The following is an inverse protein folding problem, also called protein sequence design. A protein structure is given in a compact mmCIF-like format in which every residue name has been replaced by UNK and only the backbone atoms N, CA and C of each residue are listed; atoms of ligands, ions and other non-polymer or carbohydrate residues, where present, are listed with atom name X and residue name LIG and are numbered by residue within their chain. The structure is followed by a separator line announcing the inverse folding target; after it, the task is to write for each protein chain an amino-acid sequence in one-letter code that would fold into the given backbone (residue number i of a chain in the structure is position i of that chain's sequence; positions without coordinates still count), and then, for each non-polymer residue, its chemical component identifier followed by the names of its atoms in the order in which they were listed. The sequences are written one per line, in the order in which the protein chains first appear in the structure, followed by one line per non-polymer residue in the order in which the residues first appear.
data_IF_269319564958
#
_entry.id   IF_269319564958
#
_cell.length_a   1.000
_cell.length_b   1.000
_cell.length_c   1.000
_cell.angle_alpha   90.00
_cell.angle_beta   90.00
_cell.angle_gamma   90.00
#
_symmetry.space_group_name_H-M   'P 1'
#
loop_
_entity.id
_entity.type
_entity.pdbx_description
1 polymer ?
#
# COMPACT_ATOMS: atom_id res chain seq x y z
N UNK A 1 53.03 15.11 99.65
CA UNK A 1 53.70 14.63 97.86
C UNK A 1 52.48 15.19 97.39
N UNK A 2 52.32 16.33 96.65
CA UNK A 2 50.63 16.96 96.11
C UNK A 2 51.24 16.82 94.59
N UNK A 3 50.38 16.09 93.97
CA UNK A 3 50.49 15.73 92.46
C UNK A 3 49.90 17.07 91.80
N UNK A 4 50.58 18.41 91.57
CA UNK A 4 50.45 19.37 90.68
C UNK A 4 49.85 19.31 88.95
N UNK A 5 48.87 18.85 88.81
CA UNK A 5 48.49 18.18 87.25
C UNK A 5 48.56 19.28 86.50
N UNK A 6 49.38 19.70 85.45
CA UNK A 6 49.43 20.82 84.41
C UNK A 6 48.06 20.04 83.69
N UNK A 7 46.89 20.85 83.68
CA UNK A 7 46.43 21.11 82.57
C UNK A 7 46.69 22.11 81.61
N UNK A 8 47.30 21.23 80.75
CA UNK A 8 47.52 22.27 78.54
C UNK A 8 46.37 22.68 78.87
N UNK A 9 46.05 23.92 78.85
CA UNK A 9 45.57 24.69 77.93
C UNK A 9 45.40 24.74 76.95
N UNK A 10 44.17 24.09 76.09
CA UNK A 10 43.59 24.04 74.80
C UNK A 10 44.25 25.25 73.66
N UNK A 11 44.75 24.88 73.05
CA UNK A 11 45.28 25.68 72.18
C UNK A 11 44.16 27.38 71.59
N UNK A 12 44.26 28.47 71.89
CA UNK A 12 43.35 29.52 71.28
C UNK A 12 42.46 29.46 70.08
N UNK A 13 43.28 28.53 69.10
CA UNK A 13 43.14 28.07 67.47
C UNK A 13 42.40 27.36 67.35
N UNK A 14 42.17 25.92 68.39
CA UNK A 14 40.74 25.31 68.22
C UNK A 14 39.78 25.82 68.66
N UNK A 15 39.65 26.67 69.98
CA UNK A 15 38.11 27.69 69.85
C UNK A 15 37.94 28.29 68.76
N UNK A 16 38.64 28.76 67.91
CA UNK A 16 38.59 28.98 66.35
C UNK A 16 38.19 28.67 65.12
N UNK A 17 38.90 27.49 64.99
CA UNK A 17 38.36 26.72 64.13
C UNK A 17 37.09 25.51 63.78
N UNK A 18 37.54 25.39 64.88
CA UNK A 18 35.64 24.19 65.56
C UNK A 18 34.48 25.17 64.66
N UNK A 19 34.07 26.13 65.66
CA UNK A 19 32.68 27.08 65.05
C UNK A 19 32.96 27.78 63.36
N UNK A 20 34.12 27.77 63.23
CA UNK A 20 34.43 28.06 61.64
C UNK A 20 33.80 27.12 60.94
N UNK A 21 34.17 25.79 61.05
CA UNK A 21 34.46 24.80 60.21
C UNK A 21 33.01 24.07 60.05
N UNK A 22 32.37 23.98 60.93
CA UNK A 22 30.82 23.80 60.71
C UNK A 22 29.96 24.34 60.16
N UNK A 23 29.62 25.39 60.06
CA UNK A 23 28.91 26.38 58.40
C UNK A 23 29.56 25.46 57.26
N UNK A 24 30.75 25.80 56.97
CA UNK A 24 31.65 25.40 56.08
C UNK A 24 31.58 23.71 55.46
N UNK A 25 31.55 22.88 56.41
CA UNK A 25 31.31 21.49 56.18
C UNK A 25 29.43 21.30 55.70
N UNK A 26 28.29 22.12 56.23
CA UNK A 26 27.48 21.83 56.00
C UNK A 26 26.88 22.55 54.67
N UNK A 27 27.91 23.86 54.33
CA UNK A 27 27.18 24.30 52.82
C UNK A 27 27.78 23.30 51.93
N UNK A 28 29.14 23.15 52.16
CA UNK A 28 29.74 21.70 51.07
C UNK A 28 28.45 20.45 51.06
N UNK A 29 28.32 19.92 52.18
CA UNK A 29 27.37 18.44 52.09
C UNK A 29 26.27 18.80 51.71
N UNK A 30 25.38 19.92 52.42
CA UNK A 30 24.23 20.15 51.53
C UNK A 30 24.25 20.81 50.19
N UNK A 31 24.96 21.16 49.45
CA UNK A 31 25.14 21.34 48.11
C UNK A 31 25.50 20.43 47.01
N UNK A 32 26.25 19.53 47.80
CA UNK A 32 26.61 18.24 46.82
C UNK A 32 25.05 17.17 47.36
N UNK A 33 24.54 17.09 48.26
CA UNK A 33 23.21 16.41 48.49
C UNK A 33 22.09 17.28 47.49
N UNK A 34 22.08 18.20 47.52
CA UNK A 34 21.30 19.13 46.42
C UNK A 34 21.35 19.02 44.89
N UNK A 35 22.57 19.10 44.08
CA UNK A 35 23.14 18.63 43.66
C UNK A 35 22.91 17.37 42.88
N UNK A 36 23.36 15.98 43.97
CA UNK A 36 23.07 14.68 43.70
C UNK A 36 21.60 14.57 43.19
N UNK A 37 20.87 15.63 43.78
CA UNK A 37 19.27 14.69 43.77
C UNK A 37 18.73 15.78 42.24
N UNK A 38 19.20 16.85 41.92
CA UNK A 38 18.76 17.79 40.80
C UNK A 38 19.42 17.13 39.64
N UNK A 39 20.42 16.52 39.75
CA UNK A 39 21.47 15.71 38.33
C UNK A 39 20.42 14.20 38.58
N UNK A 40 19.98 13.71 39.41
CA UNK A 40 18.71 12.57 39.23
C UNK A 40 17.58 12.66 38.75
N UNK A 41 17.32 14.28 38.83
CA UNK A 41 15.50 14.30 38.31
C UNK A 41 16.16 14.60 36.80
N UNK A 42 17.35 15.34 36.79
CA UNK A 42 17.66 15.75 35.28
C UNK A 42 17.79 14.56 34.19
N UNK A 43 18.32 13.48 34.76
CA UNK A 43 18.78 12.12 33.51
C UNK A 43 17.20 11.70 33.64
N UNK A 44 16.48 11.01 34.68
CA UNK A 44 15.11 10.48 34.79
C UNK A 44 14.32 11.60 33.34
N UNK A 45 14.73 12.76 33.54
CA UNK A 45 13.76 13.42 32.79
C UNK A 45 14.02 12.91 31.25
N UNK A 46 15.56 13.10 31.26
CA UNK A 46 16.06 13.41 29.23
C UNK A 46 15.81 11.60 29.24
N UNK A 47 15.77 11.04 30.11
CA UNK A 47 15.80 9.51 29.61
C UNK A 47 14.36 9.03 29.32
N UNK A 48 12.86 9.71 29.91
CA UNK A 48 12.33 9.53 29.65
C UNK A 48 11.97 10.72 28.41
N UNK A 49 12.38 11.83 28.20
CA UNK A 49 12.57 12.26 26.74
C UNK A 49 12.81 11.30 26.05
N UNK A 50 13.95 10.72 25.89
CA UNK A 50 14.42 9.98 24.69
C UNK A 50 13.32 8.85 24.46
N UNK A 51 12.86 8.23 25.45
CA UNK A 51 11.67 6.76 25.45
C UNK A 51 10.35 7.61 24.66
N UNK A 52 9.94 8.81 24.97
CA UNK A 52 8.88 9.50 24.21
C UNK A 52 9.11 10.01 22.74
N UNK A 53 10.64 9.99 22.77
CA UNK A 53 10.99 10.67 20.98
C UNK A 53 11.02 9.42 20.35
N UNK A 54 11.72 8.27 20.57
CA UNK A 54 11.75 6.84 19.70
C UNK A 54 10.36 6.47 19.83
N UNK A 55 9.62 6.28 20.83
CA UNK A 55 8.06 6.20 20.94
C UNK A 55 7.36 6.80 19.81
N UNK A 56 7.31 8.02 19.43
CA UNK A 56 7.32 8.85 18.62
C UNK A 56 7.51 8.48 17.42
N UNK A 57 8.78 8.39 16.80
CA UNK A 57 9.63 8.33 15.68
C UNK A 57 8.68 6.83 15.13
N UNK A 58 8.88 5.93 15.78
CA UNK A 58 8.15 4.66 15.54
C UNK A 58 6.91 4.65 15.45
N UNK A 59 6.34 5.19 15.87
CA UNK A 59 4.92 5.71 15.72
C UNK A 59 4.58 6.46 13.81
N UNK A 60 5.64 7.50 13.88
CA UNK A 60 5.85 8.61 12.96
C UNK A 60 5.95 7.19 11.22
N UNK A 61 7.23 6.22 11.41
CA UNK A 61 7.26 5.41 10.79
C UNK A 61 6.64 4.19 10.43
N UNK A 62 5.50 3.89 11.23
CA UNK A 62 4.54 2.88 11.35
C UNK A 62 3.18 4.15 10.23
N UNK A 63 2.99 5.11 10.56
CA UNK A 63 1.96 5.81 9.93
C UNK A 63 2.26 5.96 8.37
N UNK A 64 3.95 6.44 8.01
CA UNK A 64 4.17 6.45 6.78
C UNK A 64 4.29 5.18 5.62
N UNK A 65 4.55 4.13 6.78
CA UNK A 65 4.51 2.84 6.13
C UNK A 65 2.91 2.38 5.33
N UNK A 66 2.25 2.64 6.71
CA UNK A 66 0.68 2.22 6.13
C UNK A 66 0.08 3.75 4.97
N UNK A 67 1.00 4.97 4.87
CA UNK A 67 0.27 5.77 3.95
C UNK A 67 0.61 5.67 2.83
N UNK A 68 1.96 4.82 2.69
CA UNK A 68 2.86 4.60 1.74
C UNK A 68 1.66 2.56 0.78
N UNK A 69 1.73 2.20 1.80
CA UNK A 69 0.88 0.93 1.13
C UNK A 69 -0.51 1.30 0.77
N UNK A 70 -0.95 2.32 1.50
CA UNK A 70 -2.38 2.58 1.16
C UNK A 70 -2.52 3.24 -0.71
N UNK A 71 -1.32 4.19 -0.88
CA UNK A 71 -0.63 4.50 -1.97
C UNK A 71 -0.83 4.15 -3.33
N UNK A 72 -0.38 2.93 -2.89
CA UNK A 72 0.04 1.65 -3.60
C UNK A 72 -1.04 1.15 -4.26
N UNK A 73 -1.96 1.05 -3.16
CA UNK A 73 -3.27 0.08 -3.41
C UNK A 73 -4.41 0.94 -4.32
N UNK A 74 -4.16 2.21 -3.95
CA UNK A 74 -4.82 3.02 -4.93
C UNK A 74 -4.31 3.52 -6.31
N UNK A 75 -2.80 3.60 -6.47
CA UNK A 75 -2.26 3.66 -7.94
C UNK A 75 -2.77 1.99 -8.38
N UNK A 76 -2.69 0.83 -8.08
CA UNK A 76 -2.49 0.01 -8.64
C UNK A 76 -4.38 -0.01 -9.11
N UNK A 77 -5.08 -0.02 -8.25
CA UNK A 77 -6.62 0.21 -8.67
C UNK A 77 -7.18 1.23 -9.66
N UNK A 78 -6.38 2.30 -9.80
CA UNK A 78 -6.49 3.23 -10.84
C UNK A 78 -5.88 2.75 -12.07
N UNK A 79 -4.95 2.33 -11.99
CA UNK A 79 -4.31 1.80 -13.59
C UNK A 79 -4.96 -0.19 -13.76
N UNK A 80 -5.82 -0.24 -13.31
CA UNK A 80 -6.81 -1.64 -13.06
C UNK A 80 -8.20 -0.86 -14.15
N UNK A 81 -8.42 0.07 -13.20
CA UNK A 81 -9.87 0.68 -13.47
C UNK A 81 -9.77 0.92 -15.10
N UNK A 82 -8.80 2.25 -15.22
CA UNK A 82 -8.41 3.02 -16.61
C UNK A 82 -8.06 2.14 -17.70
N UNK A 83 -7.38 1.04 -17.54
CA UNK A 83 -6.93 -0.31 -18.45
C UNK A 83 -8.41 -0.82 -19.01
N UNK A 84 -9.09 -1.39 -17.95
CA UNK A 84 -10.07 -2.34 -18.29
C UNK A 84 -11.82 -1.58 -18.78
N UNK A 85 -12.09 -0.55 -18.33
CA UNK A 85 -13.00 0.85 -18.77
C UNK A 85 -12.28 1.23 -20.17
N UNK A 86 -11.32 1.71 -20.08
CA UNK A 86 -11.00 2.40 -21.62
C UNK A 86 -11.42 1.47 -22.91
N UNK A 87 -10.92 0.28 -22.11
CA UNK A 87 -10.74 -0.85 -23.56
C UNK A 87 -12.58 -1.54 -23.67
N UNK A 88 -12.89 -1.61 -22.39
CA UNK A 88 -14.58 -1.74 -22.41
C UNK A 88 -15.41 -0.75 -22.92
N UNK A 89 -15.23 0.46 -22.90
CA UNK A 89 -16.20 1.62 -23.39
C UNK A 89 -15.84 1.57 -24.65
N UNK A 90 -14.98 1.12 -25.44
CA UNK A 90 -14.58 1.16 -26.57
C UNK A 90 -15.13 0.30 -27.36
N UNK A 91 -15.02 -1.32 -26.91
CA UNK A 91 -16.15 -2.18 -27.39
C UNK A 91 -17.62 -1.69 -27.32
N UNK A 92 -17.63 -1.38 -26.34
CA UNK A 92 -19.09 -0.51 -26.72
C UNK A 92 -19.61 -0.40 -27.73
N UNK A 93 -18.58 1.20 -27.58
CA UNK A 93 -18.78 2.17 -28.85
C UNK A 93 -18.78 1.40 -30.47
N UNK A 94 -17.65 0.23 -30.63
CA UNK A 94 -17.67 -0.98 -31.73
C UNK A 94 -19.06 -1.23 -31.62
N UNK A 95 -19.64 -1.79 -30.97
CA UNK A 95 -20.99 -2.70 -30.67
C UNK A 95 -22.50 -2.12 -31.55
N UNK A 96 -22.26 -0.59 -30.79
CA UNK A 96 -23.38 0.10 -31.45
C UNK A 96 -22.90 0.58 -32.81
N UNK A 97 -21.83 1.37 -33.14
CA UNK A 97 -21.89 1.50 -34.35
C UNK A 97 -22.08 0.45 -35.35
N UNK A 98 -21.45 -0.67 -35.29
CA UNK A 98 -21.89 -2.36 -35.63
C UNK A 98 -23.24 -2.52 -35.73
N UNK A 99 -24.23 -2.56 -34.84
CA UNK A 99 -25.51 -2.53 -34.68
C UNK A 99 -26.27 -1.51 -35.83
N UNK A 100 -25.82 -0.05 -35.35
CA UNK A 100 -26.66 0.90 -36.58
C UNK A 100 -26.20 0.92 -38.21
N UNK A 101 -24.52 0.22 -38.31
CA UNK A 101 -24.57 0.25 -39.71
C UNK A 101 -25.04 -1.09 -40.03
N UNK A 102 -25.94 -2.18 -39.83
CA UNK A 102 -26.47 -3.43 -39.91
C UNK A 102 -27.95 -2.84 -39.97
N UNK A 103 -28.74 -1.60 -39.83
CA UNK A 103 -29.85 -1.28 -39.78
C UNK A 103 -30.05 -0.02 -41.39
N UNK A 104 -28.36 0.13 -42.01
CA UNK A 104 -28.41 1.25 -42.86
C UNK A 104 -27.17 0.60 -44.15
N UNK A 105 -28.01 -0.82 -44.47
CA UNK A 105 -26.80 -1.76 -45.32
C UNK A 105 -25.79 -1.31 -46.31
N UNK A 106 -26.44 -0.07 -46.86
CA UNK A 106 -25.92 0.86 -48.29
C UNK A 106 -25.42 1.90 -47.69
N UNK A 107 -24.95 2.41 -46.48
CA UNK A 107 -24.51 3.76 -46.19
C UNK A 107 -22.75 3.66 -46.12
N UNK A 108 -22.50 4.09 -46.97
CA UNK A 108 -20.82 4.25 -47.25
C UNK A 108 -20.25 5.04 -46.26
N UNK A 109 -20.79 5.97 -45.51
CA UNK A 109 -20.23 7.07 -44.12
C UNK A 109 -20.35 6.07 -43.18
N UNK A 110 -21.38 4.83 -42.84
CA UNK A 110 -21.58 3.74 -41.43
C UNK A 110 -20.08 3.05 -41.80
N UNK A 111 -19.59 2.63 -42.76
CA UNK A 111 -19.20 1.49 -43.11
C UNK A 111 -17.71 2.09 -43.12
N UNK A 112 -17.26 3.32 -43.47
CA UNK A 112 -15.74 4.30 -43.09
C UNK A 112 -15.97 4.28 -41.14
N UNK A 113 -16.71 4.54 -40.83
CA UNK A 113 -16.75 5.06 -39.61
C UNK A 113 -16.80 3.79 -38.94
N UNK A 114 -17.37 2.44 -38.97
CA UNK A 114 -17.15 1.21 -38.40
C UNK A 114 -15.54 0.59 -38.84
N UNK A 115 -15.27 0.67 -40.05
CA UNK A 115 -13.65 0.77 -39.71
C UNK A 115 -12.46 1.71 -38.93
N UNK A 116 -12.45 3.07 -39.08
CA UNK A 116 -12.09 3.77 -38.22
C UNK A 116 -12.39 3.49 -36.65
N UNK A 117 -13.63 2.98 -35.78
CA UNK A 117 -13.62 2.61 -34.75
C UNK A 117 -12.72 1.42 -34.45
N UNK A 118 -12.90 0.22 -35.45
CA UNK A 118 -12.35 -1.16 -35.08
C UNK A 118 -11.26 -1.01 -35.18
N UNK A 119 -10.25 0.03 -36.21
CA UNK A 119 -8.93 0.09 -35.86
C UNK A 119 -8.45 1.06 -34.79
N UNK A 120 -9.32 1.41 -33.69
CA UNK A 120 -8.86 2.34 -32.70
C UNK A 120 -9.22 0.86 -31.74
N UNK A 121 -10.03 0.51 -31.63
CA UNK A 121 -10.31 -1.00 -30.69
C UNK A 121 -9.00 -1.67 -30.86
N UNK A 122 -8.95 -2.09 -31.68
CA UNK A 122 -7.66 -3.47 -32.42
C UNK A 122 -6.53 -2.65 -31.46
N UNK A 123 -5.62 -1.54 -31.69
CA UNK A 123 -5.19 -0.54 -30.71
C UNK A 123 -5.15 -0.81 -29.78
N UNK A 124 -6.27 -0.29 -29.06
CA UNK A 124 -6.63 -0.60 -27.84
C UNK A 124 -6.43 -1.94 -26.97
N UNK A 125 -7.08 -2.54 -27.91
CA UNK A 125 -6.77 -4.21 -27.58
C UNK A 125 -5.64 -4.57 -26.56
N UNK A 126 -4.44 -4.77 -28.01
CA UNK A 126 -2.35 -5.10 -27.57
C UNK A 126 -2.46 -3.98 -26.30
N UNK A 127 -2.90 -2.63 -26.52
CA UNK A 127 -1.83 -1.58 -25.42
C UNK A 127 -2.97 -1.86 -24.16
N UNK A 128 -3.92 -2.48 -23.72
CA UNK A 128 -5.10 -3.17 -22.96
C UNK A 128 -4.10 -4.35 -22.32
N UNK A 129 -3.81 -5.30 -23.33
CA UNK A 129 -2.84 -6.32 -22.94
C UNK A 129 -1.80 -6.07 -22.29
N UNK A 130 -0.88 -5.35 -22.98
CA UNK A 130 0.50 -4.95 -22.77
C UNK A 130 0.30 -4.18 -20.98
N UNK A 131 -0.61 -3.44 -21.38
CA UNK A 131 -0.37 -2.83 -19.70
C UNK A 131 -1.23 -3.56 -18.52
N UNK A 132 -2.03 -4.73 -19.21
CA UNK A 132 -2.60 -5.72 -18.07
C UNK A 132 -1.52 -7.06 -17.37
N UNK A 133 -0.60 -6.95 -18.22
CA UNK A 133 0.19 -8.06 -18.33
C UNK A 133 1.13 -7.77 -17.32
N UNK A 134 1.35 -6.17 -17.25
CA UNK A 134 2.67 -5.30 -16.40
C UNK A 134 1.99 -4.86 -14.88
N UNK A 135 0.44 -5.16 -15.01
CA UNK A 135 -0.41 -4.66 -13.48
C UNK A 135 -0.27 -6.20 -12.88
N UNK A 136 -0.13 -7.32 -14.06
CA UNK A 136 -0.21 -8.94 -13.31
C UNK A 136 1.05 -8.82 -12.34
N UNK A 137 2.23 -8.57 -12.98
CA UNK A 137 3.42 -8.74 -12.35
C UNK A 137 3.83 -7.73 -11.47
N UNK A 138 3.20 -6.47 -11.33
CA UNK A 138 2.69 -5.71 -10.43
C UNK A 138 2.01 -6.68 -8.90
N UNK A 139 1.14 -6.93 -9.24
CA UNK A 139 0.44 -7.54 -8.53
C UNK A 139 1.09 -8.67 -7.50
N UNK A 140 1.33 -9.64 -8.36
CA UNK A 140 2.51 -10.77 -8.06
C UNK A 140 3.99 -10.53 -7.05
N UNK A 141 4.07 -9.53 -7.03
CA UNK A 141 5.38 -8.60 -7.13
C UNK A 141 5.36 -8.13 -5.30
N UNK A 142 3.87 -7.15 -5.18
CA UNK A 142 3.94 -6.84 -4.27
C UNK A 142 2.88 -7.65 -2.90
N UNK A 143 2.02 -8.30 -3.44
CA UNK A 143 1.40 -9.15 -2.38
C UNK A 143 2.00 -10.39 -2.69
N UNK A 144 1.57 -10.83 -0.73
CA UNK A 144 1.72 -12.47 -0.21
C UNK A 144 0.96 -13.17 -1.54
N UNK A 145 -0.26 -12.96 -1.34
CA UNK A 145 -1.64 -14.18 -2.16
C UNK A 145 -0.93 -13.53 -3.48
N UNK A 146 -1.72 -15.33 -4.26
CA UNK A 146 -1.43 -14.75 -5.88
C UNK A 146 -2.75 -14.27 -6.11
N UNK A 147 -3.64 -14.47 -5.11
CA UNK A 147 -5.34 -14.01 -5.66
C UNK A 147 -5.48 -12.69 -6.03
N UNK A 148 -5.21 -11.81 -5.90
CA UNK A 148 -4.99 -10.64 -6.98
C UNK A 148 -4.96 -10.52 -8.32
N UNK A 149 -3.87 -11.09 -8.51
CA UNK A 149 -2.98 -11.24 -9.98
C UNK A 149 -4.15 -12.05 -10.70
N UNK A 150 -4.60 -13.49 -10.14
CA UNK A 150 -5.60 -14.52 -10.56
C UNK A 150 -6.63 -13.62 -10.88
N UNK A 151 -7.15 -12.77 -10.09
CA UNK A 151 -8.86 -12.18 -10.31
C UNK A 151 -8.39 -11.01 -11.29
N UNK A 152 -7.27 -10.81 -11.55
CA UNK A 152 -6.78 -9.49 -12.89
C UNK A 152 -6.51 -10.15 -14.23
N UNK A 153 -5.84 -11.27 -13.89
CA UNK A 153 -5.90 -12.32 -15.22
C UNK A 153 -7.13 -12.69 -15.69
N UNK A 154 -8.01 -12.80 -14.46
CA UNK A 154 -9.62 -13.57 -15.23
C UNK A 154 -10.19 -12.27 -15.74
N UNK A 155 -10.32 -10.89 -15.35
CA UNK A 155 -10.70 -9.90 -15.88
C UNK A 155 -10.29 -9.81 -17.22
N UNK A 156 -8.60 -9.92 -18.07
CA UNK A 156 -8.34 -9.49 -19.23
C UNK A 156 -9.10 -10.98 -19.84
N UNK A 157 -8.41 -12.12 -19.51
CA UNK A 157 -9.52 -13.37 -20.56
C UNK A 157 -10.89 -12.92 -21.27
N UNK A 158 -11.75 -12.49 -19.61
CA UNK A 158 -13.07 -12.07 -20.11
C UNK A 158 -13.00 -11.17 -21.39
N UNK A 159 -12.15 -9.97 -20.85
CA UNK A 159 -12.21 -8.78 -22.01
C UNK A 159 -11.93 -9.18 -23.39
N UNK A 160 -11.03 -9.88 -23.43
CA UNK A 160 -10.46 -10.43 -24.72
C UNK A 160 -11.04 -11.76 -24.98
N UNK A 161 -11.84 -12.58 -24.64
CA UNK A 161 -13.01 -13.12 -25.56
C UNK A 161 -13.70 -12.55 -25.77
N UNK A 162 -14.80 -11.42 -25.12
CA UNK A 162 -15.64 -10.51 -25.52
C UNK A 162 -15.54 -9.78 -27.07
N UNK A 163 -13.75 -9.29 -27.06
CA UNK A 163 -13.14 -8.63 -28.19
C UNK A 163 -13.57 -9.71 -29.27
N UNK A 164 -12.85 -10.79 -29.07
CA UNK A 164 -13.16 -11.82 -30.36
C UNK A 164 -14.39 -11.98 -30.61
N UNK A 165 -15.42 -12.14 -29.70
CA UNK A 165 -16.91 -12.09 -29.95
C UNK A 165 -17.18 -11.07 -30.86
N UNK A 166 -16.37 -9.98 -30.57
CA UNK A 166 -17.45 -8.38 -31.31
C UNK A 166 -16.58 -8.34 -32.69
N UNK A 167 -15.53 -8.69 -33.02
CA UNK A 167 -15.22 -9.47 -34.18
C UNK A 167 -15.14 -10.33 -35.39
N UNK A 168 -16.32 -11.26 -34.58
CA UNK A 168 -16.77 -12.49 -35.50
C UNK A 168 -15.30 -13.54 -35.75
N UNK A 169 -14.38 -13.36 -34.54
CA UNK A 169 -13.55 -14.29 -34.65
C UNK A 169 -12.97 -15.25 -33.64
N UNK A 170 -14.04 -15.08 -32.55
CA UNK A 170 -13.86 -16.23 -31.64
C UNK A 170 -14.01 -17.59 -32.23
N UNK A 171 -13.11 -18.10 -31.64
CA UNK A 171 -13.12 -19.49 -32.24
C UNK A 171 -13.43 -20.96 -30.61
N UNK A 172 -13.28 -21.83 -30.97
CA UNK A 172 -13.72 -23.02 -30.18
C UNK A 172 -12.10 -23.10 -29.58
N UNK A 173 -10.66 -23.01 -30.25
CA UNK A 173 -9.83 -22.91 -29.70
C UNK A 173 -9.94 -21.47 -28.68
N UNK A 174 -10.08 -20.64 -28.77
CA UNK A 174 -10.08 -19.32 -27.72
C UNK A 174 -11.15 -20.06 -26.47
N UNK A 175 -12.16 -20.49 -26.86
CA UNK A 175 -12.95 -20.99 -25.71
C UNK A 175 -12.53 -21.75 -24.78
N UNK A 176 -11.41 -22.78 -25.38
CA UNK A 176 -11.17 -23.88 -24.92
C UNK A 176 -9.51 -23.51 -24.19
N UNK A 177 -9.06 -22.18 -24.37
CA UNK A 177 -7.74 -21.80 -23.74
C UNK A 177 -8.30 -20.75 -22.71
N UNK A 178 -9.50 -20.31 -22.52
CA UNK A 178 -9.77 -19.21 -21.48
C UNK A 178 -11.44 -19.78 -20.60
N UNK A 179 -11.19 -21.05 -20.50
CA UNK A 179 -11.89 -21.74 -20.07
C UNK A 179 -11.08 -22.18 -19.03
N UNK A 180 -12.00 -22.38 -17.49
CA UNK A 180 -11.89 -23.11 -16.26
C UNK A 180 -11.35 -22.24 -14.99
N UNK A 181 -10.72 -22.45 -13.68
CA UNK A 181 -10.76 -21.91 -12.71
C UNK A 181 -9.31 -21.29 -12.38
N UNK A 182 -8.84 -21.49 -13.79
CA UNK A 182 -7.38 -20.52 -13.99
C UNK A 182 -7.54 -19.50 -14.68
N UNK A 183 -8.74 -19.26 -15.41
CA UNK A 183 -9.00 -18.35 -16.47
C UNK A 183 -10.27 -17.12 -16.24
N UNK A 184 -11.17 -17.69 -17.05
CA UNK A 184 -12.31 -16.95 -16.72
C UNK A 184 -13.63 -17.51 -15.99
N UNK A 185 -13.21 -18.78 -14.92
CA UNK A 185 -14.22 -19.62 -14.21
C UNK A 185 -15.50 -20.19 -14.88
N UNK A 186 -15.45 -19.54 -15.94
CA UNK A 186 -16.64 -20.31 -17.07
C UNK A 186 -15.99 -21.64 -18.14
N UNK A 187 -17.14 -22.38 -18.50
CA UNK A 187 -17.05 -23.66 -19.37
C UNK A 187 -16.73 -22.77 -20.41
N UNK A 188 -16.30 -23.64 -21.80
CA UNK A 188 -16.17 -23.04 -23.39
C UNK A 188 -17.51 -22.70 -23.50
N UNK A 189 -19.01 -23.02 -23.10
CA UNK A 189 -20.46 -22.77 -23.89
C UNK A 189 -20.47 -21.85 -22.85
N UNK A 190 -20.42 -21.40 -21.77
CA UNK A 190 -20.53 -20.43 -21.02
C UNK A 190 -19.73 -18.97 -21.57
N UNK A 191 -18.51 -19.05 -22.52
CA UNK A 191 -18.22 -18.13 -23.12
C UNK A 191 -18.60 -18.34 -24.59
N UNK A 192 -19.04 -19.19 -25.00
CA UNK A 192 -20.20 -18.66 -26.13
C UNK A 192 -20.99 -17.42 -25.92
N UNK A 193 -21.95 -17.43 -24.83
CA UNK A 193 -22.76 -16.32 -24.25
C UNK A 193 -22.08 -14.76 -24.04
N UNK A 194 -22.24 -13.66 -25.06
CA UNK A 194 -21.59 -12.66 -24.72
C UNK A 194 -22.34 -11.84 -23.52
N UNK A 195 -23.57 -12.36 -22.98
CA UNK A 195 -24.03 -11.52 -21.86
C UNK A 195 -23.56 -12.19 -20.75
N UNK A 196 -23.56 -13.70 -20.72
CA UNK A 196 -22.51 -14.58 -19.38
C UNK A 196 -21.46 -13.50 -19.34
N UNK A 197 -20.27 -13.66 -20.66
CA UNK A 197 -19.00 -12.92 -20.50
C UNK A 197 -19.01 -11.88 -19.72
N UNK A 198 -20.25 -10.47 -20.29
CA UNK A 198 -19.94 -9.16 -19.52
C UNK A 198 -20.36 -9.24 -18.42
N UNK A 199 -21.23 -10.12 -17.85
CA UNK A 199 -21.97 -10.17 -16.63
C UNK A 199 -20.61 -10.21 -15.84
N UNK A 200 -19.62 -11.52 -16.28
CA UNK A 200 -19.07 -11.82 -15.26
C UNK A 200 -17.70 -11.18 -14.90
N UNK A 201 -17.18 -10.17 -15.99
CA UNK A 201 -16.25 -9.20 -16.37
C UNK A 201 -16.53 -8.51 -15.24
N UNK A 202 -17.95 -8.14 -15.27
CA UNK A 202 -18.25 -6.64 -14.07
C UNK A 202 -18.08 -7.17 -12.95
N UNK A 203 -18.78 -8.87 -12.75
CA UNK A 203 -18.13 -9.25 -11.08
C UNK A 203 -17.00 -9.16 -10.94
N UNK A 204 -16.37 -9.88 -12.12
CA UNK A 204 -14.74 -9.58 -11.77
C UNK A 204 -13.62 -8.74 -11.46
N UNK A 205 -14.31 -7.28 -12.32
CA UNK A 205 -13.79 -6.28 -11.90
C UNK A 205 -13.50 -5.72 -10.30
N UNK A 206 -15.03 -5.71 -9.89
CA UNK A 206 -15.18 -5.48 -8.69
C UNK A 206 -14.67 -6.18 -7.42
N UNK A 207 -14.34 -7.41 -7.73
CA UNK A 207 -13.77 -8.84 -7.43
C UNK A 207 -12.12 -8.06 -6.83
N UNK A 208 -11.33 -8.07 -7.80
CA UNK A 208 -9.76 -7.50 -8.41
C UNK A 208 -9.85 -6.21 -7.42
N UNK A 209 -10.77 -5.50 -7.72
CA UNK A 209 -10.41 -4.19 -6.83
C UNK A 209 -10.59 -4.07 -5.48
N UNK A 210 -11.18 -5.25 -4.82
CA UNK A 210 -11.90 -5.41 -3.50
C UNK A 210 -10.30 -6.39 -3.34
N UNK A 211 -9.75 -7.49 -3.64
CA UNK A 211 -8.70 -7.89 -3.12
C UNK A 211 -7.43 -6.95 -3.15
N UNK A 212 -7.12 -6.13 -4.45
CA UNK A 212 -6.23 -5.02 -3.83
C UNK A 212 -6.23 -4.13 -2.59
N UNK A 213 -6.95 -4.08 -1.95
CA UNK A 213 -7.32 -3.44 -0.70
C UNK A 213 -7.57 -4.21 1.00
N UNK A 214 -7.47 -5.86 0.44
CA UNK A 214 -7.75 -6.88 1.61
C UNK A 214 -6.49 -7.58 2.15
N UNK A 215 -5.62 -7.97 0.56
CA UNK A 215 -4.54 -9.03 0.46
C UNK A 215 -3.60 -8.41 1.62
N UNK A 216 -2.46 -9.15 1.72
CA UNK A 216 -1.71 -8.64 2.68
C UNK A 216 -0.64 -8.33 1.48
N UNK A 217 -0.12 -7.54 1.53
CA UNK A 217 1.45 -6.86 1.11
C UNK A 217 2.43 -7.57 1.18
N UNK A 218 3.30 -8.17 0.71
CA UNK A 218 5.04 -8.57 0.97
C UNK A 218 5.48 -7.92 2.14
N UNK A 219 6.09 -8.74 3.13
CA UNK A 219 7.03 -7.99 3.39
C UNK A 219 8.23 -7.11 2.75
N UNK A 220 8.76 -6.11 3.19
CA UNK A 220 9.74 -5.77 2.34
C UNK A 220 11.22 -6.35 3.10
N UNK A 221 11.83 -7.28 2.04
CA UNK A 221 13.17 -7.84 2.83
C UNK A 221 14.53 -6.99 2.45
#
# INVERSE_FOLDING_TARGET
MTQVVFQASDPLWERLLVPAIGPLVTVLVGGLFVWCITSKVQQNRDKKARERAEERADAEAAREALARDDALRHELVTQMTESASSFYLLMQHYWRVREAAKQAPNDADFEKVLLEVREKMDAQYLASRATGDAIENRLWGYFDSEVPRDEWHRVQDLLTVRYFQLIDKATDGLYAANQGAGHTRLSAEGLRNPRTVLAEYHAAIKVAVRLVFREELRARS
#
